data_IF_888399837358
#
_entry.id   IF_888399837358
#
_cell.length_a   1.000
_cell.length_b   1.000
_cell.length_c   1.000
_cell.angle_alpha   90.00
_cell.angle_beta   90.00
_cell.angle_gamma   90.00
#
_symmetry.space_group_name_H-M   'P 1'
#
loop_
_entity.id
_entity.type
_entity.pdbx_description
1 polymer ?
#
# COMPACT_ATOMS: atom_id res chain seq x y z
N UNK A 1 23.36 -0.99 27.14
CA UNK A 1 22.42 -0.49 25.85
C UNK A 1 21.51 -0.25 25.43
N UNK A 2 21.67 1.20 24.55
CA UNK A 2 20.40 1.48 23.80
C UNK A 2 20.14 0.74 22.85
N UNK A 3 19.37 0.04 22.51
CA UNK A 3 18.74 -0.77 21.17
C UNK A 3 18.01 0.43 20.04
N UNK A 4 18.65 1.13 19.97
CA UNK A 4 18.20 2.36 18.91
C UNK A 4 17.86 1.35 17.36
N UNK A 5 17.09 1.49 16.82
CA UNK A 5 17.10 1.35 15.59
C UNK A 5 17.50 2.45 14.55
N UNK A 6 19.02 1.93 14.09
CA UNK A 6 19.08 2.57 12.72
C UNK A 6 18.64 3.52 11.49
N UNK A 7 18.28 4.11 11.36
CA UNK A 7 17.31 5.49 10.40
C UNK A 7 18.00 5.68 9.42
N UNK A 8 19.56 5.52 8.89
CA UNK A 8 20.24 5.92 8.57
C UNK A 8 19.76 5.56 6.82
N UNK A 9 19.43 7.01 6.31
CA UNK A 9 19.18 6.37 5.01
C UNK A 9 20.32 6.41 3.25
N UNK A 10 20.17 5.12 3.18
CA UNK A 10 21.53 5.18 2.26
C UNK A 10 20.96 5.41 0.49
N UNK A 11 21.70 6.69 0.37
CA UNK A 11 20.64 7.06 -0.71
C UNK A 11 21.19 6.52 -2.58
N UNK A 12 22.24 5.82 -2.34
CA UNK A 12 22.08 4.90 -3.77
C UNK A 12 21.39 3.70 -3.52
N UNK A 13 21.33 2.96 -2.79
CA UNK A 13 20.04 2.17 -2.34
C UNK A 13 18.64 2.82 -3.02
N UNK A 14 18.32 3.79 -2.32
CA UNK A 14 17.43 4.28 -2.61
C UNK A 14 17.44 4.43 -3.99
N UNK A 15 17.88 5.30 -4.38
CA UNK A 15 17.96 5.96 -6.47
C UNK A 15 17.86 4.13 -7.20
N UNK A 16 18.60 3.45 -6.53
CA UNK A 16 18.25 1.93 -7.36
C UNK A 16 17.15 1.56 -7.57
N UNK A 17 15.98 1.53 -6.05
CA UNK A 17 14.93 0.91 -5.55
C UNK A 17 13.98 1.91 -6.36
N UNK A 18 13.99 3.36 -6.50
CA UNK A 18 13.38 4.38 -7.05
C UNK A 18 13.27 3.82 -8.68
N UNK A 19 14.21 3.52 -9.05
CA UNK A 19 14.37 3.48 -10.65
C UNK A 19 13.90 2.03 -11.05
N UNK A 20 14.06 0.96 -10.30
CA UNK A 20 13.32 -0.15 -10.49
C UNK A 20 12.02 -0.04 -10.31
N UNK A 21 11.28 1.08 -9.30
CA UNK A 21 9.43 1.16 -9.00
C UNK A 21 9.04 1.45 -10.58
N UNK A 22 9.71 2.85 -11.04
CA UNK A 22 9.68 3.61 -11.95
C UNK A 22 9.68 2.42 -13.31
N UNK A 23 10.46 1.95 -13.67
CA UNK A 23 10.39 0.95 -14.66
C UNK A 23 9.65 -0.31 -14.72
N UNK A 24 9.17 -0.66 -13.83
CA UNK A 24 8.33 -1.49 -13.21
C UNK A 24 6.47 -1.00 -12.99
N UNK A 25 6.56 -0.13 -13.39
CA UNK A 25 5.10 0.66 -13.16
C UNK A 25 4.66 0.75 -11.71
N UNK A 26 5.50 0.68 -11.10
CA UNK A 26 4.95 0.25 -9.28
C UNK A 26 5.00 2.04 -8.51
N UNK A 27 3.71 2.27 -7.98
CA UNK A 27 3.26 3.54 -7.52
C UNK A 27 3.17 2.57 -5.97
N UNK A 28 3.98 3.55 -5.28
CA UNK A 28 4.66 2.76 -3.88
C UNK A 28 3.06 4.02 -3.10
N UNK A 29 2.10 3.91 -1.97
CA UNK A 29 1.41 4.76 -1.39
C UNK A 29 2.20 5.67 -0.67
N UNK A 30 1.59 6.90 -0.59
CA UNK A 30 2.19 7.51 0.47
C UNK A 30 1.77 7.16 2.33
N UNK A 31 2.32 7.58 3.11
CA UNK A 31 1.84 7.42 4.55
C UNK A 31 0.57 7.91 4.93
N UNK A 32 -0.18 9.19 4.09
CA UNK A 32 -1.08 10.28 4.28
C UNK A 32 -2.39 9.11 3.63
N UNK A 33 -1.52 8.67 2.84
CA UNK A 33 -2.55 7.19 1.81
C UNK A 33 -3.07 6.29 2.38
N UNK A 34 -1.91 5.74 3.39
CA UNK A 34 -2.18 4.70 3.85
C UNK A 34 -3.05 4.69 5.66
N UNK A 35 -2.74 5.87 5.78
CA UNK A 35 -3.83 6.31 7.22
C UNK A 35 -5.52 6.57 7.12
N UNK A 36 -5.50 7.29 5.84
CA UNK A 36 -7.12 7.56 4.82
C UNK A 36 -6.89 6.74 3.52
N UNK A 37 -6.61 5.53 3.31
CA UNK A 37 -6.98 5.00 2.17
C UNK A 37 -8.33 5.65 1.37
N UNK A 38 -9.39 5.95 2.20
CA UNK A 38 -10.85 6.34 1.48
C UNK A 38 -10.67 7.54 0.83
N UNK A 39 -9.72 8.20 1.48
CA UNK A 39 -10.16 9.77 1.03
C UNK A 39 -8.78 10.43 -0.03
N UNK A 40 -7.87 9.22 0.06
CA UNK A 40 -6.57 9.99 -0.25
C UNK A 40 -5.68 9.25 -1.35
N UNK A 41 -6.41 7.71 -1.61
CA UNK A 41 -6.14 6.71 -2.51
C UNK A 41 -6.38 7.74 -3.90
N UNK A 42 -5.83 7.65 -5.17
CA UNK A 42 -6.11 8.12 -6.63
C UNK A 42 -6.96 7.23 -6.91
N UNK A 43 -8.11 8.04 -7.71
CA UNK A 43 -8.99 7.38 -8.33
C UNK A 43 -8.57 6.09 -9.45
N UNK A 44 -7.30 5.99 -9.73
CA UNK A 44 -7.23 5.47 -11.23
C UNK A 44 -6.57 4.00 -10.11
N UNK A 45 -6.31 4.46 -9.20
CA UNK A 45 -5.90 2.99 -8.25
C UNK A 45 -6.75 2.33 -7.73
N UNK A 46 -8.12 3.19 -7.15
CA UNK A 46 -9.21 2.59 -6.85
C UNK A 46 -10.01 1.77 -8.23
N UNK A 47 -10.09 2.47 -9.40
CA UNK A 47 -10.44 1.54 -10.37
C UNK A 47 -9.63 0.36 -10.66
N UNK A 48 -8.42 0.48 -10.63
CA UNK A 48 -7.79 -0.67 -11.12
C UNK A 48 -7.68 -1.80 -9.35
N UNK A 49 -7.88 -1.38 -8.50
CA UNK A 49 -8.25 -2.22 -7.20
C UNK A 49 -9.40 -2.96 -7.20
N UNK A 50 -10.14 -2.19 -8.30
CA UNK A 50 -12.03 -3.07 -8.35
C UNK A 50 -12.02 -4.37 -9.30
N UNK A 51 -10.71 -4.24 -10.06
CA UNK A 51 -10.34 -5.76 -10.88
C UNK A 51 -8.86 -6.26 -10.60
N UNK A 52 -8.98 -6.14 -9.24
CA UNK A 52 -7.53 -6.58 -9.04
C UNK A 52 -8.06 -7.77 -7.58
N UNK A 53 -7.43 -9.03 -7.77
CA UNK A 53 -7.91 -9.75 -6.62
C UNK A 53 -6.64 -9.65 -5.20
N UNK A 54 -7.70 -10.14 -3.94
CA UNK A 54 -6.72 -9.15 -2.62
C UNK A 54 -5.64 -10.25 -2.40
N UNK A 55 -5.53 -11.20 -3.14
CA UNK A 55 -4.10 -12.15 -3.39
C UNK A 55 -3.21 -12.10 -4.88
N UNK A 56 -3.56 -11.15 -5.73
CA UNK A 56 -2.92 -11.13 -7.10
C UNK A 56 -1.67 -10.25 -6.85
N UNK A 57 -0.41 -10.49 -7.60
CA UNK A 57 0.94 -10.14 -7.17
C UNK A 57 0.75 -8.77 -8.38
N UNK A 58 0.23 -7.44 -7.94
CA UNK A 58 0.03 -6.68 -8.43
C UNK A 58 0.25 -5.67 -7.22
N UNK A 59 1.14 -4.54 -8.12
CA UNK A 59 1.38 -3.35 -7.29
C UNK A 59 0.13 -2.61 -6.79
N UNK A 60 -0.75 -2.73 -7.19
CA UNK A 60 -2.13 -1.80 -6.85
C UNK A 60 -2.02 -2.23 -5.08
N UNK A 61 -1.98 -3.54 -4.85
CA UNK A 61 -2.54 -4.39 -3.17
C UNK A 61 -1.28 -3.60 -2.08
N UNK A 62 -0.38 -3.18 -2.84
CA UNK A 62 0.64 -2.30 -1.82
C UNK A 62 -0.70 -0.94 -1.28
N UNK A 63 -1.59 -0.33 -1.58
CA UNK A 63 -2.36 0.54 -1.18
C UNK A 63 -3.56 -0.44 -0.33
N UNK A 64 -3.10 -1.40 -0.07
CA UNK A 64 -4.13 -2.00 0.93
C UNK A 64 -3.54 -2.25 1.82
N UNK A 65 -2.16 -2.26 2.46
CA UNK A 65 -1.20 -2.53 3.30
C UNK A 65 -1.91 -1.84 4.67
N UNK A 66 -3.14 -1.75 4.94
CA UNK A 66 -3.91 -0.99 6.33
C UNK A 66 -5.06 -1.91 6.69
N UNK A 67 -5.54 -1.34 7.61
CA UNK A 67 -6.50 -2.29 8.70
C UNK A 67 -8.08 -2.29 8.15
N UNK A 68 -7.86 -1.28 7.28
CA UNK A 68 -8.90 -0.68 6.47
C UNK A 68 -9.55 -1.13 5.14
N UNK A 69 -8.78 -2.25 5.18
CA UNK A 69 -8.85 -2.88 3.85
C UNK A 69 -10.66 -3.63 3.48
N UNK A 70 -11.41 -3.48 2.87
CA UNK A 70 -12.87 -4.74 2.19
C UNK A 70 -12.40 -6.35 2.42
N UNK A 71 -12.95 -6.69 3.30
CA UNK A 71 -12.70 -8.27 3.11
C UNK A 71 -13.21 -8.95 1.98
N UNK A 72 -13.21 -8.53 0.67
CA UNK A 72 -13.67 -9.09 -0.29
C UNK A 72 -12.35 -9.67 -1.19
N UNK A 73 -12.51 -10.85 -1.85
CA UNK A 73 -11.73 -11.91 -2.65
C UNK A 73 -11.24 -11.11 -3.71
N UNK A 74 -12.26 -10.40 -4.50
CA UNK A 74 -12.00 -9.24 -5.99
C UNK A 74 -12.58 -8.35 -5.34
N UNK A 75 -11.41 -7.12 -6.24
CA UNK A 75 -12.48 -5.58 -5.96
C UNK A 75 -12.43 -4.79 -5.11
N UNK A 76 -11.92 -5.96 -4.17
CA UNK A 76 -12.44 -4.75 -2.32
C UNK A 76 -11.12 -3.65 -2.78
N UNK A 77 -12.69 -2.36 -2.11
CA UNK A 77 -12.02 -1.05 -1.83
C UNK A 77 -11.21 -0.47 -0.53
N UNK A 78 -11.63 0.06 0.59
CA UNK A 78 -11.48 0.49 2.00
C UNK A 78 -13.03 0.39 2.50
N UNK A 79 -12.82 0.15 3.98
CA UNK A 79 -13.80 0.25 4.62
C UNK A 79 -13.29 0.44 6.07
N UNK A 80 -14.33 -0.06 6.81
CA UNK A 80 -13.84 0.04 8.37
C UNK A 80 -12.97 -0.74 8.86
N UNK A 81 -12.44 -0.08 9.66
CA UNK A 81 -11.31 -1.39 11.09
C UNK A 81 -11.90 -2.62 10.96
N UNK A 82 -10.86 -4.14 10.39
CA UNK A 82 -11.59 -5.15 10.61
C UNK A 82 -11.76 -5.62 12.18
N UNK A 83 -12.35 -5.92 12.98
CA UNK A 83 -12.03 -6.39 14.22
C UNK A 83 -13.40 -7.50 14.55
N UNK A 84 -12.50 -7.94 15.55
CA UNK A 84 -13.37 -9.24 16.01
C UNK A 84 -14.10 -9.05 17.28
N UNK A 85 -15.75 -8.74 17.41
CA UNK A 85 -16.32 -8.72 18.87
C UNK A 85 -16.66 -9.97 19.34
N UNK A 86 -16.75 -9.99 21.07
CA UNK A 86 -16.76 -10.95 21.93
C UNK A 86 -17.83 -11.26 22.40
#
# INVERSE_FOLDING_TARGET
MSYSIDLTVHKEGLKNAVEVAKKRNIVIPTFKQMKDPEHHTPAAIKEKLKKTGLWDVDSANLFRITWKNQPTKTGGLFGKVNYIEL
#
